data_IF_940570984369
#
_entry.id   IF_940570984369
#
_cell.length_a   1.000
_cell.length_b   1.000
_cell.length_c   1.000
_cell.angle_alpha   90.00
_cell.angle_beta   90.00
_cell.angle_gamma   90.00
#
_symmetry.space_group_name_H-M   'P 1'
#
loop_
_entity.id
_entity.type
_entity.pdbx_description
1 polymer ?
#
# COMPACT_ATOMS: atom_id res chain seq x y z
N UNK A 1 0.20 8.55 14.15
CA UNK A 1 -0.91 7.30 14.71
C UNK A 1 -2.12 7.08 13.38
N UNK A 2 -2.16 5.67 13.47
CA UNK A 2 -3.18 5.98 12.57
C UNK A 2 -4.49 6.17 12.37
N UNK A 3 -5.48 6.95 12.20
CA UNK A 3 -6.68 7.18 12.78
C UNK A 3 -7.51 6.44 11.70
N UNK A 4 -7.35 5.89 10.70
CA UNK A 4 -8.44 4.97 9.83
C UNK A 4 -7.72 4.36 8.89
N UNK A 5 -8.11 3.10 8.54
CA UNK A 5 -7.75 2.03 7.46
C UNK A 5 -8.89 1.62 6.55
N UNK A 6 -8.34 1.71 5.18
CA UNK A 6 -9.14 1.28 4.17
C UNK A 6 -9.15 0.56 3.36
N UNK A 7 -9.89 -0.21 3.26
CA UNK A 7 -9.38 -2.07 2.33
C UNK A 7 -10.05 -1.83 1.30
N UNK A 8 -9.77 -1.92 -0.38
CA UNK A 8 -10.74 -2.03 -1.14
C UNK A 8 -10.20 -2.74 -2.15
N UNK A 9 -10.53 -3.21 -3.43
CA UNK A 9 -10.25 -3.86 -4.56
C UNK A 9 -10.45 -3.24 -5.83
N UNK A 10 -9.86 -3.07 -6.78
CA UNK A 10 -10.58 -2.46 -8.01
C UNK A 10 -10.95 -4.01 -8.89
N UNK A 11 -11.16 -3.39 -10.21
CA UNK A 11 -12.12 -4.54 -11.43
C UNK A 11 -11.23 -5.80 -11.33
N UNK A 12 -9.96 -5.14 -11.69
CA UNK A 12 -8.84 -6.11 -11.69
C UNK A 12 -8.17 -7.17 -10.53
N UNK A 13 -8.61 -6.86 -9.22
CA UNK A 13 -8.72 -7.73 -8.67
C UNK A 13 -7.14 -7.35 -8.10
N UNK A 14 -6.87 -6.01 -7.75
CA UNK A 14 -5.87 -5.14 -7.18
C UNK A 14 -6.38 -5.11 -5.37
N UNK A 15 -5.56 -5.45 -4.91
CA UNK A 15 -6.20 -5.10 -3.28
C UNK A 15 -5.37 -3.94 -2.74
N UNK A 16 -5.79 -2.94 -1.86
CA UNK A 16 -5.49 -1.40 -1.80
C UNK A 16 -5.52 -1.82 -0.15
N UNK A 17 -4.96 -1.64 0.38
CA UNK A 17 -5.22 -0.93 1.80
C UNK A 17 -4.20 -0.05 2.45
N UNK A 18 -5.10 1.12 2.67
CA UNK A 18 -4.44 2.35 2.97
C UNK A 18 -4.66 2.96 4.22
N UNK A 19 -3.71 3.10 4.95
CA UNK A 19 -3.70 3.62 6.45
C UNK A 19 -3.65 5.49 6.50
N UNK A 20 -4.46 6.11 7.33
CA UNK A 20 -4.85 7.34 6.93
C UNK A 20 -4.01 7.35 8.61
N UNK A 21 -2.97 8.81 8.59
CA UNK A 21 -2.44 9.09 9.74
C UNK A 21 -2.73 10.59 10.08
N UNK A 22 -2.98 10.88 11.29
CA UNK A 22 -3.43 12.40 12.39
C UNK A 22 -2.64 13.22 11.41
N UNK A 23 -1.50 12.96 10.71
CA UNK A 23 -0.94 14.48 10.70
C UNK A 23 -1.49 14.77 8.80
N UNK A 24 -2.00 14.02 8.45
CA UNK A 24 -2.80 14.11 7.29
C UNK A 24 -1.83 13.35 6.15
N UNK A 25 -1.21 12.46 6.64
CA UNK A 25 -0.17 11.46 5.42
C UNK A 25 -1.13 9.89 5.33
N UNK A 26 -1.20 9.49 4.03
CA UNK A 26 -1.33 8.33 4.26
C UNK A 26 -0.30 7.05 3.83
N UNK A 27 -0.63 6.18 4.23
CA UNK A 27 0.79 4.71 4.01
C UNK A 27 -0.27 3.70 2.75
N UNK A 28 0.48 3.44 2.12
CA UNK A 28 -0.77 2.76 0.73
C UNK A 28 -0.12 1.45 0.21
N UNK A 29 -0.52 0.53 0.62
CA UNK A 29 0.16 -0.79 -0.41
C UNK A 29 -0.87 -1.41 -0.81
N UNK A 30 -0.54 -1.82 -2.33
CA UNK A 30 -1.02 -2.08 -3.62
C UNK A 30 -0.84 -3.60 -3.43
N UNK A 31 -1.79 -4.75 -3.62
CA UNK A 31 -1.11 -6.08 -3.87
C UNK A 31 -1.70 -6.70 -5.00
N UNK A 32 -0.08 -6.77 -5.81
CA UNK A 32 -0.76 -6.97 -6.84
C UNK A 32 -0.21 -8.38 -7.17
N UNK A 33 -0.40 -9.34 -8.46
CA UNK A 33 0.09 -10.96 -8.60
C UNK A 33 1.21 -11.00 -8.72
N UNK A 34 2.43 -10.22 -8.70
CA UNK A 34 3.57 -10.55 -8.95
C UNK A 34 4.27 -9.68 -7.61
N UNK A 35 3.95 -8.98 -7.41
CA UNK A 35 4.04 -7.82 -6.12
C UNK A 35 3.71 -7.00 -5.54
N UNK A 36 4.64 -6.43 -4.14
CA UNK A 36 4.04 -5.59 -3.79
C UNK A 36 4.68 -4.29 -3.66
N UNK A 37 3.41 -3.28 -3.94
CA UNK A 37 3.99 -1.81 -3.85
C UNK A 37 3.65 -1.18 -2.37
N UNK A 38 4.37 -0.65 -2.45
CA UNK A 38 4.25 0.64 -0.98
C UNK A 38 5.02 1.40 -0.96
N UNK A 39 4.20 2.53 -0.76
CA UNK A 39 4.68 4.09 -0.64
C UNK A 39 3.57 4.81 0.32
N UNK A 40 4.24 5.65 0.49
CA UNK A 40 3.19 6.82 1.59
C UNK A 40 3.27 8.58 0.29
N UNK A 41 1.74 9.15 0.93
CA UNK A 41 1.36 9.62 0.38
C UNK A 41 1.50 10.84 1.34
N UNK A 42 2.58 12.24 1.24
CA UNK A 42 2.40 13.27 2.06
C UNK A 42 0.89 14.04 2.24
N UNK A 43 0.68 14.94 2.92
CA UNK A 43 -0.40 16.21 2.97
C UNK A 43 -0.77 16.37 1.80
N UNK A 44 0.58 16.76 1.24
CA UNK A 44 0.71 17.52 -0.11
C UNK A 44 0.51 17.06 -0.99
N UNK A 45 -0.06 15.73 -0.70
CA UNK A 45 -0.01 14.57 -1.92
C UNK A 45 1.75 14.04 -3.31
N UNK A 46 2.40 14.20 -2.31
CA UNK A 46 3.68 13.61 -2.97
C UNK A 46 3.59 12.15 -2.34
N UNK A 47 3.97 11.40 -2.91
CA UNK A 47 4.68 9.89 -3.01
C UNK A 47 6.29 9.99 -2.55
N UNK A 48 6.42 9.41 -1.61
CA UNK A 48 7.31 9.57 -1.18
C UNK A 48 7.86 7.60 -0.87
N UNK A 49 8.66 7.60 -0.65
CA UNK A 49 9.63 5.71 0.11
C UNK A 49 8.83 4.82 -0.64
N UNK A 50 8.85 4.79 -2.13
CA UNK A 50 7.84 3.84 -3.02
C UNK A 50 9.15 2.93 -2.85
N UNK A 51 8.67 1.47 -2.08
CA UNK A 51 9.25 0.10 -2.59
C UNK A 51 8.03 -0.82 -3.24
N UNK A 52 8.94 -1.59 -3.68
CA UNK A 52 8.34 -2.55 -4.30
C UNK A 52 8.89 -3.91 -4.28
N UNK A 53 8.11 -4.79 -3.07
CA UNK A 53 8.49 -5.89 -2.90
C UNK A 53 8.12 -6.78 -4.09
N UNK A 54 9.25 -8.28 -4.35
CA UNK A 54 8.38 -9.38 -4.89
C UNK A 54 7.60 -10.28 -3.92
N UNK A 55 6.08 -10.27 -5.14
CA UNK A 55 5.77 -10.93 -4.04
C UNK A 55 6.88 -12.54 -3.70
N UNK A 56 6.69 -13.02 -2.54
CA UNK A 56 7.24 -13.71 -2.22
C UNK A 56 6.63 -15.33 -2.18
N UNK A 57 6.99 -16.22 -3.15
CA UNK A 57 6.37 -17.49 -3.28
C UNK A 57 7.12 -17.89 -1.74
N UNK A 58 6.49 -18.66 -1.04
CA UNK A 58 7.33 -19.73 0.02
C UNK A 58 8.24 -20.40 -0.80
N UNK A 59 9.44 -20.51 -0.54
CA UNK A 59 10.08 -20.68 -0.91
C UNK A 59 10.52 -22.34 -0.27
N UNK A 60 9.49 -22.71 0.56
CA UNK A 60 9.35 -24.65 0.70
C UNK A 60 8.19 -25.23 -0.35
N UNK A 61 7.39 -24.26 -1.22
CA UNK A 61 6.25 -24.72 -1.69
C UNK A 61 7.05 -24.73 -3.40
#
# INVERSE_FOLDING_TARGET
>A
MIVWTWRWKDDDGIRYTERFYDDGSKHVTEYHPDYVWDYRITKDGKKLAEVHMPKFDDPTG
#
